data_IF_582182181322
#
_entry.id   IF_582182181322
#
_cell.length_a   1.000
_cell.length_b   1.000
_cell.length_c   1.000
_cell.angle_alpha   90.00
_cell.angle_beta   90.00
_cell.angle_gamma   90.00
#
_symmetry.space_group_name_H-M   'P 1'
#
loop_
_entity.id
_entity.type
_entity.pdbx_description
1 polymer ?
#
# COMPACT_ATOMS: atom_id res chain seq x y z
N UNK A 1 4.63 16.29 -20.40
CA UNK A 1 3.89 15.30 -19.80
C UNK A 1 2.69 14.66 -20.97
N UNK A 2 2.52 13.97 -21.53
CA UNK A 2 1.08 14.03 -22.39
C UNK A 2 0.49 12.57 -21.63
N UNK A 3 -0.91 13.64 -21.63
CA UNK A 3 -1.77 12.50 -20.65
C UNK A 3 -2.55 11.90 -21.75
N UNK A 4 -2.07 11.12 -23.10
CA UNK A 4 -2.51 10.61 -23.98
C UNK A 4 -3.71 9.40 -23.11
N UNK A 5 -4.82 9.31 -23.13
CA UNK A 5 -5.48 7.81 -22.55
C UNK A 5 -6.23 8.21 -21.04
N UNK A 6 -5.97 9.06 -20.48
CA UNK A 6 -6.65 9.98 -18.96
C UNK A 6 -7.40 10.15 -18.89
N UNK A 7 -8.87 9.20 -18.65
CA UNK A 7 -9.96 10.38 -18.54
C UNK A 7 -10.24 10.10 -17.56
N UNK A 8 -11.50 10.80 -16.54
CA UNK A 8 -11.97 11.08 -15.15
C UNK A 8 -13.06 11.63 -15.42
N UNK A 9 -13.73 11.42 -14.49
CA UNK A 9 -15.17 12.01 -14.44
C UNK A 9 -15.15 12.50 -13.08
N UNK A 10 -14.90 12.29 -12.04
CA UNK A 10 -14.71 13.36 -11.12
C UNK A 10 -13.33 13.19 -10.06
N UNK A 11 -12.82 14.24 -9.59
CA UNK A 11 -11.82 13.80 -8.59
C UNK A 11 -12.00 14.87 -7.35
N UNK A 12 -11.76 14.57 -6.31
CA UNK A 12 -11.71 15.82 -5.14
C UNK A 12 -10.49 15.00 -4.30
N UNK A 13 -9.79 16.12 -3.88
CA UNK A 13 -9.02 15.77 -3.08
C UNK A 13 -9.32 17.01 -1.36
N UNK A 14 -9.26 16.63 -0.57
CA UNK A 14 -9.36 17.57 0.87
C UNK A 14 -8.32 17.17 1.61
N UNK A 15 -7.70 18.50 1.91
CA UNK A 15 -6.27 18.55 2.29
C UNK A 15 -6.91 19.21 3.66
N UNK A 16 -5.90 18.71 4.62
CA UNK A 16 -5.91 20.00 6.25
C UNK A 16 -4.65 19.58 6.87
N UNK A 17 -3.71 20.37 6.95
CA UNK A 17 -2.38 19.88 7.58
C UNK A 17 -2.33 21.04 8.54
N UNK A 18 -1.66 20.60 9.33
CA UNK A 18 -1.96 21.26 10.86
C UNK A 18 0.21 21.08 10.87
N UNK A 19 1.02 22.58 11.22
CA UNK A 19 2.76 22.31 10.68
C UNK A 19 2.82 22.91 12.40
N UNK A 20 2.59 22.36 13.42
CA UNK A 20 3.08 22.51 14.70
C UNK A 20 4.20 21.73 15.25
N UNK A 21 3.91 21.30 15.99
CA UNK A 21 5.96 20.82 16.57
C UNK A 21 6.17 19.32 15.34
N UNK A 22 4.58 19.03 15.27
CA UNK A 22 4.24 17.51 14.47
C UNK A 22 3.88 17.64 13.50
N UNK A 23 4.30 17.26 12.63
CA UNK A 23 3.34 17.32 11.00
C UNK A 23 1.82 16.70 11.21
N UNK A 24 0.94 16.78 10.97
CA UNK A 24 -0.38 16.25 11.30
C UNK A 24 -1.11 17.04 10.03
N UNK A 25 -2.30 15.78 9.67
CA UNK A 25 -3.39 16.31 8.88
C UNK A 25 -4.50 15.14 8.52
N UNK A 26 -5.13 15.55 7.59
CA UNK A 26 -5.99 14.44 7.15
C UNK A 26 -6.18 15.12 5.35
N UNK A 27 -5.48 14.10 4.13
CA UNK A 27 -5.65 13.88 2.89
C UNK A 27 -6.35 12.57 2.67
N UNK A 28 -7.69 13.30 2.14
CA UNK A 28 -8.50 12.08 1.37
C UNK A 28 -8.49 12.42 -0.04
N UNK A 29 -8.26 11.47 -0.90
CA UNK A 29 -8.40 11.60 -2.67
C UNK A 29 -9.28 10.75 -2.88
N UNK A 30 -10.37 11.29 -3.96
CA UNK A 30 -11.47 10.75 -4.43
C UNK A 30 -11.58 10.62 -5.72
N UNK A 31 -11.37 9.11 -6.27
CA UNK A 31 -11.75 9.49 -8.35
C UNK A 31 -12.62 8.69 -8.41
N UNK A 32 -13.55 9.15 -9.33
CA UNK A 32 -14.77 7.92 -9.95
C UNK A 32 -14.06 8.12 -11.11
N UNK A 33 -14.58 6.93 -11.82
CA UNK A 33 -14.62 6.75 -13.84
C UNK A 33 -13.09 7.21 -13.58
N UNK A 34 -11.90 6.49 -13.41
CA UNK A 34 -10.69 6.82 -13.65
C UNK A 34 -10.07 6.01 -14.56
N UNK A 35 -10.09 5.74 -16.11
CA UNK A 35 -9.58 5.63 -17.02
C UNK A 35 -7.76 5.70 -17.60
N UNK A 36 -7.05 4.90 -17.77
CA UNK A 36 -5.84 5.90 -18.39
C UNK A 36 -5.04 4.21 -19.14
N UNK A 37 -5.32 4.30 -20.38
CA UNK A 37 -4.79 3.66 -21.46
C UNK A 37 -5.87 2.85 -21.66
N UNK A 38 -5.42 1.45 -22.38
CA UNK A 38 -6.47 0.61 -22.64
C UNK A 38 -7.13 -0.22 -21.44
N UNK A 39 -6.25 -0.10 -19.68
CA UNK A 39 -6.13 -1.66 -19.17
C UNK A 39 -6.16 -1.28 -17.92
N UNK A 40 -6.14 -0.13 -17.47
CA UNK A 40 -6.86 0.54 -16.03
C UNK A 40 -8.25 1.28 -16.36
N UNK A 41 -9.13 0.40 -15.73
CA UNK A 41 -10.48 1.03 -15.55
C UNK A 41 -11.20 1.38 -14.09
N UNK A 42 -10.72 1.89 -13.29
CA UNK A 42 -11.18 2.40 -12.04
C UNK A 42 -12.39 3.02 -11.91
N UNK A 43 -13.67 2.67 -11.22
CA UNK A 43 -14.73 3.04 -11.05
C UNK A 43 -14.87 3.96 -10.19
N UNK A 44 -13.95 3.31 -9.30
CA UNK A 44 -13.40 4.10 -7.65
C UNK A 44 -11.98 3.69 -7.11
N UNK A 45 -11.56 4.88 -7.10
CA UNK A 45 -10.49 5.00 -6.38
C UNK A 45 -10.61 5.56 -5.00
N UNK A 46 -10.40 5.66 -3.72
CA UNK A 46 -10.61 6.27 -2.23
C UNK A 46 -8.99 5.99 -1.71
N UNK A 47 -8.55 6.99 -1.57
CA UNK A 47 -7.19 7.25 -0.56
C UNK A 47 -7.64 8.14 0.44
N UNK A 48 -7.28 7.57 1.59
CA UNK A 48 -7.45 8.05 2.94
C UNK A 48 -6.05 8.57 3.91
N UNK A 49 -5.65 9.35 3.88
CA UNK A 49 -4.59 9.49 4.93
C UNK A 49 -4.64 10.31 5.81
N UNK A 50 -4.32 10.25 7.10
CA UNK A 50 -4.69 10.99 8.45
C UNK A 50 -3.35 10.72 10.18
N UNK A 51 -3.68 11.29 10.42
CA UNK A 51 -3.11 11.65 11.41
C UNK A 51 -1.65 12.33 11.83
N UNK A 52 -0.74 12.28 12.15
CA UNK A 52 0.14 12.54 12.69
C UNK A 52 1.94 11.35 12.20
N UNK A 53 2.72 12.18 12.34
CA UNK A 53 4.35 11.55 12.33
C UNK A 53 4.53 10.25 12.70
N UNK A 54 4.65 10.51 14.67
CA UNK A 54 4.10 9.39 15.16
C UNK A 54 2.90 8.27 14.78
N UNK A 55 2.03 8.32 14.33
CA UNK A 55 0.96 7.54 14.47
C UNK A 55 -0.19 8.27 13.35
N UNK A 56 0.15 7.72 11.83
CA UNK A 56 -0.48 7.82 10.62
C UNK A 56 -0.76 6.74 10.32
N UNK A 57 -2.24 6.36 9.40
CA UNK A 57 -2.88 5.51 9.16
C UNK A 57 -3.23 5.92 7.62
N UNK A 58 -2.79 4.69 6.62
CA UNK A 58 -2.97 5.33 5.29
C UNK A 58 -4.36 4.07 4.71
N UNK A 59 -5.38 4.60 3.81
CA UNK A 59 -6.06 3.13 3.82
C UNK A 59 -6.48 3.66 2.47
N UNK A 60 -6.35 2.17 1.34
CA UNK A 60 -6.64 2.83 0.12
C UNK A 60 -7.77 1.67 -0.16
N UNK A 61 -8.60 2.22 -1.15
CA UNK A 61 -10.06 1.14 -1.59
C UNK A 61 -9.84 1.54 -3.36
N UNK A 62 -9.81 0.51 -4.06
CA UNK A 62 -10.17 0.49 -5.46
C UNK A 62 -11.37 0.08 -5.63
N UNK A 63 -12.08 0.27 -7.02
CA UNK A 63 -12.76 -0.56 -7.32
C UNK A 63 -13.04 -0.74 -9.22
N UNK A 64 -12.83 -2.00 -9.81
CA UNK A 64 -12.62 -1.82 -11.31
C UNK A 64 -11.22 -2.62 -11.44
N UNK A 65 -10.98 -2.30 -13.03
CA UNK A 65 -10.09 -3.35 -13.40
C UNK A 65 -8.52 -2.65 -13.91
N UNK A 66 -7.43 -3.37 -13.97
CA UNK A 66 -7.33 -4.91 -13.62
C UNK A 66 -7.52 -5.27 -12.45
N UNK A 67 -6.67 -4.61 -11.15
CA UNK A 67 -7.07 -5.04 -10.08
C UNK A 67 -7.36 -3.72 -9.01
N UNK A 68 -9.09 -4.52 -8.66
CA UNK A 68 -9.35 -3.69 -7.02
C UNK A 68 -8.46 -3.88 -5.83
N UNK A 69 -8.27 -3.16 -5.06
CA UNK A 69 -7.51 -3.47 -3.61
C UNK A 69 -8.02 -2.33 -2.96
N UNK A 70 -7.11 -3.46 -1.37
CA UNK A 70 -8.17 -2.75 -0.33
C UNK A 70 -7.03 -3.23 0.55
N UNK A 71 -6.11 -2.44 1.22
CA UNK A 71 -5.05 -2.18 2.04
C UNK A 71 -5.81 -1.25 3.27
N UNK A 72 -4.48 -1.19 4.12
CA UNK A 72 -4.68 -0.15 5.49
C UNK A 72 -2.98 -0.54 5.88
N UNK A 73 -2.83 0.74 5.90
CA UNK A 73 -1.50 1.07 6.53
C UNK A 73 -1.29 1.80 8.00
N UNK A 74 -1.08 1.49 8.71
CA UNK A 74 -0.34 2.11 9.99
C UNK A 74 0.70 2.09 10.61
N UNK A 75 1.35 3.35 10.90
CA UNK A 75 2.77 3.65 10.62
C UNK A 75 3.17 4.90 11.85
N UNK A 76 4.74 5.16 11.74
CA UNK A 76 5.24 6.03 12.71
C UNK A 76 6.68 6.29 12.23
N UNK A 77 6.95 7.76 12.08
CA UNK A 77 8.19 8.16 11.61
C UNK A 77 9.18 8.15 12.55
N UNK A 78 9.92 7.66 12.92
CA UNK A 78 11.12 8.63 14.28
C UNK A 78 12.13 9.20 12.95
N UNK A 79 12.02 10.66 13.46
CA UNK A 79 12.74 11.58 12.40
C UNK A 79 14.28 11.36 13.59
N UNK A 80 14.33 11.17 14.31
CA UNK A 80 15.85 11.38 15.20
C UNK A 80 16.72 9.71 14.83
N UNK A 81 16.03 8.81 14.10
CA UNK A 81 16.33 8.06 13.91
C UNK A 81 16.35 7.74 12.31
N UNK A 82 15.46 8.47 11.76
CA UNK A 82 14.66 8.59 10.41
C UNK A 82 14.65 6.98 9.91
N UNK A 83 13.71 6.17 10.47
CA UNK A 83 13.01 4.96 10.57
C UNK A 83 11.52 5.48 11.02
N UNK A 84 11.06 4.86 9.68
CA UNK A 84 9.56 4.33 9.58
C UNK A 84 9.27 2.79 9.98
N UNK A 85 8.44 2.64 10.79
CA UNK A 85 7.88 1.20 11.09
C UNK A 85 6.69 0.85 11.56
N UNK A 86 6.05 -0.09 10.65
CA UNK A 86 4.39 0.38 10.38
C UNK A 86 3.77 -1.21 10.30
N UNK A 87 2.56 -1.36 9.97
CA UNK A 87 2.52 -2.73 9.47
C UNK A 87 1.09 -2.35 8.87
N UNK A 88 0.91 -3.51 7.55
CA UNK A 88 0.01 -3.31 6.38
C UNK A 88 -1.45 -4.37 6.83
N UNK A 89 -1.85 -4.01 6.44
CA UNK A 89 -3.27 -4.85 6.89
C UNK A 89 -4.57 -4.93 5.81
N UNK A 90 -5.50 -5.96 6.49
CA UNK A 90 -6.41 -6.28 5.10
C UNK A 90 -6.25 -6.09 3.89
N UNK A 91 -5.47 -6.85 3.76
CA UNK A 91 -4.69 -6.50 2.48
C UNK A 91 -5.46 -7.60 1.49
N UNK A 92 -6.15 -7.25 0.39
CA UNK A 92 -6.88 -7.84 -0.80
C UNK A 92 -6.98 -6.91 -2.15
N UNK A 93 -6.40 -8.08 -3.06
CA UNK A 93 -6.36 -7.42 -4.45
C UNK A 93 -7.48 -8.89 -5.14
N UNK A 94 -8.08 -8.19 -5.65
CA UNK A 94 -9.15 -9.00 -6.44
C UNK A 94 -8.19 -8.75 -8.34
N UNK A 95 -8.04 -9.63 -8.12
CA UNK A 95 -6.83 -10.10 -9.76
C UNK A 95 -7.66 -11.10 -10.61
N UNK A 96 -7.19 -10.79 -12.18
CA UNK A 96 -7.70 -11.76 -13.02
C UNK A 96 -7.96 -13.36 -12.40
N UNK A 97 -7.05 -13.85 -11.87
CA UNK A 97 -6.54 -15.16 -11.34
C UNK A 97 -7.26 -15.24 -10.55
N UNK A 98 -8.15 -14.54 -9.84
CA UNK A 98 -8.65 -14.66 -8.30
C UNK A 98 -8.52 -13.90 -7.23
N UNK A 99 -9.02 -13.64 -5.90
CA UNK A 99 -8.47 -12.86 -4.91
C UNK A 99 -7.32 -13.46 -4.14
N UNK A 100 -6.40 -12.44 -3.92
CA UNK A 100 -4.96 -12.67 -3.21
C UNK A 100 -5.09 -11.58 -2.45
N UNK A 101 -5.18 -12.17 -0.87
CA UNK A 101 -4.98 -11.67 0.59
C UNK A 101 -3.79 -12.10 0.80
N UNK A 102 -3.50 -10.94 2.34
CA UNK A 102 -2.42 -11.35 3.26
C UNK A 102 -2.95 -12.51 4.17
N UNK A 103 -2.46 -13.64 4.75
CA UNK A 103 -2.75 -14.56 5.89
C UNK A 103 -2.94 -13.75 7.18
N UNK A 104 -2.00 -12.32 7.09
CA UNK A 104 -1.84 -11.66 8.38
C UNK A 104 -1.63 -10.53 8.19
N UNK A 105 -1.60 -9.68 9.08
CA UNK A 105 -0.82 -7.82 9.17
C UNK A 105 0.68 -8.65 9.08
N UNK A 106 1.31 -7.64 8.41
CA UNK A 106 2.89 -7.43 7.77
C UNK A 106 3.31 -6.63 8.33
N UNK A 107 4.41 -6.59 9.01
CA UNK A 107 5.18 -6.02 9.77
C UNK A 107 6.25 -5.59 8.73
N UNK A 108 6.02 -3.95 8.82
CA UNK A 108 7.48 -3.53 7.96
C UNK A 108 8.23 -2.41 8.37
N UNK A 109 9.66 -2.59 8.49
CA UNK A 109 9.93 -1.08 9.31
C UNK A 109 11.05 -0.67 7.92
N UNK A 110 11.79 0.63 7.81
CA UNK A 110 12.37 1.31 6.74
C UNK A 110 13.29 1.81 7.63
N UNK A 111 13.98 1.96 6.87
CA UNK A 111 15.94 2.91 7.60
C UNK A 111 15.85 3.59 6.43
N UNK A 112 16.06 4.83 6.45
CA UNK A 112 16.13 6.11 5.65
C UNK A 112 17.69 5.63 5.46
N UNK A 113 18.47 5.99 6.12
CA UNK A 113 20.66 6.09 6.29
C UNK A 113 20.66 5.03 5.38
N UNK A 114 19.97 3.37 5.32
CA UNK A 114 20.30 2.14 4.87
C UNK A 114 20.06 2.25 3.34
N UNK A 115 18.98 3.10 3.51
CA UNK A 115 18.09 2.49 1.81
C UNK A 115 17.48 1.05 1.91
N UNK A 116 16.97 0.51 3.23
CA UNK A 116 16.43 -0.53 3.39
C UNK A 116 15.48 -0.90 4.25
N UNK A 117 14.12 -1.84 3.32
CA UNK A 117 13.19 -2.21 4.45
C UNK A 117 13.13 -3.41 4.91
N UNK A 118 12.81 -3.52 6.34
CA UNK A 118 12.71 -4.83 6.91
C UNK A 118 11.05 -5.56 6.75
N UNK A 119 10.65 -6.27 5.88
CA UNK A 119 9.57 -6.87 5.99
C UNK A 119 9.07 -8.23 6.81
N UNK A 120 8.68 -8.37 7.97
CA UNK A 120 8.21 -9.38 8.34
C UNK A 120 7.80 -10.51 7.51
N UNK A 121 7.79 -11.88 8.18
CA UNK A 121 7.46 -13.57 7.25
C UNK A 121 6.02 -13.13 7.26
N UNK A 122 5.63 -13.64 6.10
CA UNK A 122 3.91 -13.33 5.90
C UNK A 122 3.56 -14.48 4.60
N UNK A 123 2.30 -14.92 4.26
CA UNK A 123 1.93 -15.55 3.29
C UNK A 123 1.31 -14.53 2.31
N UNK A 124 1.39 -14.82 1.15
CA UNK A 124 0.05 -14.13 -0.20
C UNK A 124 -1.03 -15.69 0.01
N UNK A 125 -1.88 -15.27 -0.04
CA UNK A 125 -2.55 -16.75 -0.04
C UNK A 125 -3.81 -15.77 -1.52
N UNK A 126 -3.60 -17.35 -2.59
CA UNK A 126 -5.37 -17.22 -3.90
C UNK A 126 -5.76 -18.70 -3.62
N UNK A 127 -6.97 -18.69 -3.78
CA UNK A 127 -7.57 -20.27 -3.98
C UNK A 127 -6.83 -21.17 -4.80
N UNK A 128 -5.94 -20.64 -5.25
CA UNK A 128 -5.08 -22.34 -5.96
C UNK A 128 -3.47 -21.80 -5.98
N UNK A 129 -3.20 -21.38 -5.21
CA UNK A 129 -1.54 -20.44 -4.42
C UNK A 129 -1.44 -20.28 -3.48
N UNK A 130 -0.69 -20.89 -2.75
CA UNK A 130 -0.21 -19.81 -1.69
C UNK A 130 1.47 -19.55 -1.76
N UNK A 131 1.93 -17.95 -1.51
CA UNK A 131 3.25 -17.47 -2.01
C UNK A 131 3.98 -17.57 -0.29
N UNK A 132 4.58 -17.37 0.46
CA UNK A 132 5.05 -17.57 1.93
C UNK A 132 6.86 -16.68 1.10
N UNK A 133 6.63 -15.99 2.24
CA UNK A 133 7.84 -15.20 2.81
C UNK A 133 8.44 -16.03 4.52
N UNK A 134 8.63 -17.15 4.58
CA UNK A 134 8.95 -18.10 5.83
C UNK A 134 9.89 -17.12 6.66
N UNK A 135 10.71 -16.57 6.33
CA UNK A 135 11.46 -15.48 7.53
C UNK A 135 11.20 -14.01 7.13
N UNK A 136 11.51 -13.05 8.22
CA UNK A 136 12.01 -12.08 7.19
C UNK A 136 12.93 -11.18 6.61
N UNK A 137 13.35 -10.55 5.98
CA UNK A 137 13.68 -10.36 4.70
C UNK A 137 14.11 -8.52 4.20
N UNK A 138 15.20 -8.17 3.98
CA UNK A 138 15.86 -6.82 3.73
C UNK A 138 15.50 -6.83 2.47
N UNK A 139 14.80 -5.91 2.25
CA UNK A 139 14.47 -4.90 0.54
C UNK A 139 15.44 -3.78 0.50
N UNK A 140 16.53 -3.67 -0.29
CA UNK A 140 17.04 -2.25 -0.61
C UNK A 140 17.85 -1.92 -2.05
N UNK A 141 18.61 -1.48 -2.03
CA UNK A 141 19.61 -1.19 -3.26
C UNK A 141 20.65 -2.79 -3.46
N UNK A 142 20.19 -3.50 -2.41
CA UNK A 142 21.14 -4.97 -2.50
C UNK A 142 19.88 -6.11 -1.71
N UNK A 143 19.62 -7.26 -1.63
CA UNK A 143 18.71 -7.99 -1.08
C UNK A 143 18.51 -9.25 -1.18
N UNK A 144 18.41 -10.01 -0.21
CA UNK A 144 17.45 -11.46 -0.85
C UNK A 144 16.65 -11.69 0.20
N UNK A 145 15.85 -12.17 -0.76
CA UNK A 145 14.15 -12.45 -0.97
C UNK A 145 13.94 -14.40 -0.44
N UNK A 146 13.77 -14.42 0.57
CA UNK A 146 13.94 -16.21 0.51
C UNK A 146 11.99 -16.07 0.44
N UNK A 147 11.67 -16.87 -0.50
CA UNK A 147 10.22 -17.18 -0.95
C UNK A 147 10.36 -18.72 -1.10
N UNK A 148 8.45 -19.39 -1.09
CA UNK A 148 8.22 -20.52 -0.64
C UNK A 148 6.87 -20.48 -1.83
N UNK A 149 6.39 -21.08 -2.76
CA UNK A 149 5.57 -21.41 -3.59
C UNK A 149 5.03 -22.60 -3.24
N UNK A 150 3.54 -22.83 -3.10
CA UNK A 150 2.79 -23.79 -2.95
C UNK A 150 1.52 -23.64 -3.81
N UNK A 151 0.84 -24.81 -4.22
CA UNK A 151 -0.36 -24.90 -5.17
C UNK A 151 -1.10 -25.69 -3.83
N UNK A 152 -2.15 -25.10 -3.95
CA UNK A 152 -3.47 -25.35 -3.33
C UNK A 152 -3.89 -26.50 -3.01
#
# INVERSE_FOLDING_TARGET
MHLQGFQLAKASIKGHINNTSLLSGKLNIKAEQLHYGENIKLHLLDLDLSGDEQNHKLSLKSQGEPVAANLQINGHFDRTLEQWKGTISQVKFETPIGDVKSNQAIAVSYDNKQTQANIASHCWQNTDVELCFPQAFNAGKQGNIPFQFKTC
#
